data_IF_648599188996
#
_entry.id   IF_648599188996
#
_cell.length_a   1.000
_cell.length_b   1.000
_cell.length_c   1.000
_cell.angle_alpha   90.00
_cell.angle_beta   90.00
_cell.angle_gamma   90.00
#
_symmetry.space_group_name_H-M   'P 1'
#
loop_
_entity.id
_entity.type
_entity.pdbx_description
1 polymer ?
#
# COMPACT_ATOMS: atom_id res chain seq x y z
N UNK A 1 -14.64 -4.65 -35.13
CA UNK A 1 -13.36 -4.99 -35.33
C UNK A 1 -12.94 -4.17 -34.04
N UNK A 2 -11.30 -4.20 -33.66
CA UNK A 2 -10.83 -3.67 -32.73
C UNK A 2 -10.54 -2.32 -32.20
N UNK A 3 -10.69 -1.84 -31.28
CA UNK A 3 -9.97 -0.58 -30.95
C UNK A 3 -9.20 -0.22 -31.61
N UNK A 4 -8.92 0.97 -32.08
CA UNK A 4 -7.58 1.74 -32.50
C UNK A 4 -6.60 1.87 -30.80
N UNK A 5 -5.30 1.75 -31.32
CA UNK A 5 -4.61 2.01 -29.74
C UNK A 5 -4.61 3.47 -29.25
N UNK A 6 -4.79 4.27 -29.50
CA UNK A 6 -4.93 5.80 -29.38
C UNK A 6 -6.45 5.87 -28.47
N UNK A 7 -7.20 5.00 -28.80
CA UNK A 7 -8.47 4.60 -28.17
C UNK A 7 -8.34 4.15 -26.93
N UNK A 8 -7.39 3.16 -26.85
CA UNK A 8 -7.48 2.23 -25.94
C UNK A 8 -6.66 3.34 -24.62
N UNK A 9 -5.33 3.51 -25.01
CA UNK A 9 -4.93 4.57 -24.23
C UNK A 9 -5.61 5.71 -23.48
N UNK A 10 -6.89 6.44 -24.32
CA UNK A 10 -7.11 7.28 -23.79
C UNK A 10 -8.32 6.63 -22.66
N UNK A 11 -9.17 5.01 -22.96
CA UNK A 11 -9.58 4.89 -22.32
C UNK A 11 -9.17 4.27 -20.68
N UNK A 12 -7.61 3.78 -20.94
CA UNK A 12 -7.19 3.35 -19.86
C UNK A 12 -6.77 4.71 -19.21
N UNK A 13 -6.26 5.43 -19.65
CA UNK A 13 -6.17 6.92 -18.64
C UNK A 13 -7.02 7.38 -17.93
N UNK A 14 -8.60 7.49 -18.50
CA UNK A 14 -9.55 8.08 -18.00
C UNK A 14 -10.07 6.97 -16.95
N UNK A 15 -10.07 5.62 -17.04
CA UNK A 15 -10.39 4.41 -16.35
C UNK A 15 -9.29 5.00 -14.70
N UNK A 16 -8.03 4.68 -14.94
CA UNK A 16 -7.01 5.69 -14.16
C UNK A 16 -7.27 6.37 -12.95
N UNK A 17 -7.19 7.35 -14.23
CA UNK A 17 -7.88 8.67 -13.48
C UNK A 17 -8.96 8.92 -12.41
N UNK A 18 -10.21 8.63 -13.04
CA UNK A 18 -11.65 8.22 -12.21
C UNK A 18 -11.61 7.72 -11.25
N UNK A 19 -10.83 6.34 -11.64
CA UNK A 19 -10.67 5.12 -9.97
C UNK A 19 -10.00 5.91 -9.13
N UNK A 20 -8.76 6.74 -9.42
CA UNK A 20 -7.70 7.30 -8.10
C UNK A 20 -8.41 8.26 -7.81
N UNK A 21 -8.84 9.22 -8.52
CA UNK A 21 -10.32 10.35 -7.94
C UNK A 21 -10.77 10.37 -6.82
N UNK A 22 -11.56 8.64 -7.16
CA UNK A 22 -12.68 8.57 -6.60
C UNK A 22 -12.79 7.63 -5.20
N UNK A 23 -11.52 6.64 -5.61
CA UNK A 23 -11.66 5.93 -4.69
C UNK A 23 -10.58 5.78 -3.49
N UNK A 24 -9.46 6.75 -3.78
CA UNK A 24 -8.24 6.65 -3.50
C UNK A 24 -8.61 7.20 -1.76
N UNK A 25 -7.92 6.63 -0.74
CA UNK A 25 -7.73 7.23 0.50
C UNK A 25 -6.70 7.53 0.79
N UNK A 26 -5.85 8.61 0.71
CA UNK A 26 -4.09 8.69 1.57
C UNK A 26 -3.54 7.85 0.08
N UNK A 27 -3.75 7.70 -0.69
CA UNK A 27 -3.32 7.57 -2.07
C UNK A 27 -3.64 5.64 -1.99
N UNK A 28 -4.12 5.00 -1.19
CA UNK A 28 -4.07 3.73 -0.80
C UNK A 28 -5.96 3.58 -1.47
N UNK A 29 -6.30 1.61 -1.39
CA UNK A 29 -7.74 1.52 -1.94
C UNK A 29 -7.80 0.33 -0.86
N UNK A 30 -9.15 0.01 -1.34
CA UNK A 30 -10.08 -1.31 -0.57
C UNK A 30 -10.54 -2.29 -1.49
N UNK A 31 -11.34 -3.52 -1.15
CA UNK A 31 -11.67 -4.09 -2.16
C UNK A 31 -13.19 -3.79 -2.99
N UNK A 32 -13.52 -3.58 -2.26
CA UNK A 32 -14.70 -3.30 -3.23
C UNK A 32 -15.53 -1.66 -3.06
N UNK A 33 -16.23 -1.02 -3.46
CA UNK A 33 -16.66 0.34 -3.88
C UNK A 33 -18.26 0.46 -4.27
N UNK A 34 -19.10 1.00 -3.52
CA UNK A 34 -20.46 1.40 -3.98
C UNK A 34 -19.86 2.49 -5.13
N UNK A 35 -21.41 2.44 -5.78
CA UNK A 35 -21.19 3.71 -7.75
C UNK A 35 -20.80 4.58 -7.15
N UNK A 36 -21.13 4.93 -6.04
CA UNK A 36 -21.23 6.43 -5.50
C UNK A 36 -20.10 6.88 -4.68
N UNK A 37 -19.35 5.67 -4.48
CA UNK A 37 -17.88 5.58 -3.59
C UNK A 37 -18.47 5.82 -2.06
N UNK A 38 -19.65 5.78 -1.73
CA UNK A 38 -20.05 6.42 -0.07
C UNK A 38 -19.67 4.79 0.55
N UNK A 39 -19.79 3.69 0.09
CA UNK A 39 -19.64 2.53 0.96
C UNK A 39 -18.02 1.69 0.47
N UNK A 40 -17.56 1.08 1.44
CA UNK A 40 -16.47 0.33 1.20
C UNK A 40 -16.36 -0.90 1.94
N UNK A 41 -15.41 -2.21 1.06
CA UNK A 41 -16.05 -3.20 1.32
C UNK A 41 -14.43 -3.79 1.70
N UNK A 42 -13.72 -4.38 2.51
CA UNK A 42 -12.61 -5.48 3.14
C UNK A 42 -12.61 -6.63 3.65
N UNK A 43 -12.33 -7.00 4.42
CA UNK A 43 -12.65 -8.37 5.52
C UNK A 43 -13.72 -8.02 6.29
N UNK A 44 -14.00 -6.92 6.45
CA UNK A 44 -14.83 -6.30 6.95
C UNK A 44 -15.29 -4.27 6.57
N UNK A 45 -15.65 -3.55 7.38
CA UNK A 45 -15.99 -2.60 6.82
C UNK A 45 -15.13 -1.61 7.54
N UNK A 46 -13.80 -0.16 6.23
CA UNK A 46 -13.19 -0.42 6.44
C UNK A 46 -13.60 1.05 6.44
N UNK A 47 -12.42 1.88 7.71
CA UNK A 47 -12.78 2.99 7.62
C UNK A 47 -12.05 4.19 6.99
N UNK A 48 -12.58 5.54 7.07
CA UNK A 48 -12.56 6.35 5.83
C UNK A 48 -11.10 6.65 5.55
N UNK A 49 -10.38 6.57 6.76
CA UNK A 49 -8.96 6.49 6.74
C UNK A 49 -7.96 5.19 7.05
N UNK A 50 -8.42 3.95 6.54
CA UNK A 50 -8.06 2.86 6.37
C UNK A 50 -7.79 2.39 4.88
N UNK A 51 -6.54 1.85 4.45
CA UNK A 51 -6.64 0.78 3.28
C UNK A 51 -6.38 -0.39 3.36
N UNK A 52 -6.47 -1.03 2.58
CA UNK A 52 -5.84 -2.32 2.73
C UNK A 52 -5.14 -3.19 1.84
N UNK A 53 -4.33 -4.06 2.75
CA UNK A 53 -2.79 -4.26 1.64
C UNK A 53 -2.89 -5.91 1.08
N UNK A 54 -3.59 -6.43 1.89
CA UNK A 54 -4.24 -8.01 1.05
C UNK A 54 -4.90 -7.72 -0.26
N UNK A 55 -4.71 -8.55 -1.58
CA UNK A 55 -5.20 -8.09 -2.90
C UNK A 55 -6.67 -8.98 -2.26
N UNK A 56 -7.51 -8.14 -3.25
CA UNK A 56 -7.67 -7.11 -4.12
C UNK A 56 -6.92 -5.70 -3.51
N UNK A 57 -6.63 -5.40 -2.52
CA UNK A 57 -6.50 -3.99 -1.71
C UNK A 57 -5.26 -3.19 -2.48
N UNK A 58 -4.46 -2.28 -1.80
CA UNK A 58 -3.53 -0.88 -2.49
C UNK A 58 -2.49 -1.69 -3.02
N UNK A 59 -1.56 -2.53 -3.19
CA UNK A 59 -0.54 -3.07 -3.81
C UNK A 59 -1.32 -3.60 -5.23
N UNK A 60 -2.19 -4.45 -5.08
CA UNK A 60 -3.08 -4.68 -6.26
C UNK A 60 -3.33 -4.01 -7.05
N UNK A 61 -4.32 -2.31 -6.62
CA UNK A 61 -4.87 -1.45 -7.51
C UNK A 61 -3.46 -0.86 -7.90
N UNK A 62 -2.00 -0.36 -7.21
CA UNK A 62 -0.96 0.10 -7.21
C UNK A 62 -0.43 -0.80 -8.64
N UNK A 63 -0.35 -1.76 -8.58
CA UNK A 63 0.38 -2.85 -9.87
C UNK A 63 -0.28 -2.70 -10.77
N UNK A 64 -1.55 -2.68 -10.64
CA UNK A 64 -2.64 -2.26 -12.26
C UNK A 64 -2.31 -0.59 -12.56
N UNK A 65 -2.33 0.46 -12.13
CA UNK A 65 -1.39 1.36 -12.18
C UNK A 65 -0.65 1.63 -13.29
N UNK A 66 0.24 0.84 -12.39
CA UNK A 66 1.96 0.57 -13.02
C UNK A 66 1.44 0.31 -14.16
N UNK A 67 1.28 -1.00 -14.54
CA UNK A 67 1.02 -2.02 -15.78
C UNK A 67 0.24 -1.43 -16.76
N UNK A 68 -0.76 0.15 -16.25
CA UNK A 68 -1.08 1.13 -17.05
C UNK A 68 0.36 2.12 -17.64
N UNK A 69 0.92 2.28 -16.86
CA UNK A 69 1.70 3.48 -17.22
C UNK A 69 2.89 2.26 -18.00
N UNK A 70 3.22 1.26 -17.95
CA UNK A 70 4.37 0.46 -18.65
C UNK A 70 4.13 0.41 -19.85
N UNK A 71 2.46 0.06 -20.51
CA UNK A 71 1.80 -0.27 -21.59
C UNK A 71 1.51 1.34 -22.38
N UNK A 72 1.56 2.51 -21.67
CA UNK A 72 0.77 3.66 -22.06
C UNK A 72 1.56 5.16 -22.32
N UNK A 73 2.73 4.49 -21.25
CA UNK A 73 3.88 5.84 -21.11
C UNK A 73 3.17 7.13 -20.26
N UNK A 74 1.74 7.19 -19.72
CA UNK A 74 1.02 8.17 -19.41
C UNK A 74 1.73 8.23 -17.98
N UNK A 75 1.74 9.65 -17.89
CA UNK A 75 2.45 9.93 -16.69
C UNK A 75 1.16 9.67 -15.42
N UNK A 76 0.01 9.94 -15.51
CA UNK A 76 -1.17 10.08 -14.50
C UNK A 76 -1.60 8.63 -14.05
N UNK A 77 -1.06 7.55 -14.76
CA UNK A 77 -1.04 6.34 -14.22
C UNK A 77 -0.19 5.93 -13.39
N UNK A 78 1.41 6.59 -13.74
CA UNK A 78 2.73 5.85 -12.46
C UNK A 78 2.67 7.24 -11.42
N UNK A 79 1.23 8.52 -11.68
CA UNK A 79 1.55 8.87 -9.89
C UNK A 79 0.30 8.08 -9.46
N UNK A 80 -0.42 7.56 -9.83
CA UNK A 80 -1.44 6.76 -9.02
C UNK A 80 -0.42 5.52 -8.67
N UNK A 81 0.29 5.14 -9.34
CA UNK A 81 1.10 3.44 -8.47
C UNK A 81 2.03 4.30 -8.00
N UNK A 82 2.44 5.55 -7.90
CA UNK A 82 3.75 6.35 -6.59
C UNK A 82 2.77 6.52 -5.49
N UNK A 83 1.59 7.26 -5.26
CA UNK A 83 0.80 6.98 -4.42
C UNK A 83 0.21 6.14 -3.69
N UNK A 84 -0.37 5.03 -4.61
CA UNK A 84 -0.13 4.30 -3.26
C UNK A 84 1.09 3.07 -3.53
N UNK A 85 2.17 3.72 -3.72
CA UNK A 85 3.52 2.85 -3.43
C UNK A 85 3.51 3.58 -1.73
N UNK A 86 3.42 4.96 -2.03
CA UNK A 86 3.91 6.45 -0.44
C UNK A 86 2.41 5.49 0.51
N UNK A 87 1.78 5.07 -0.02
CA UNK A 87 0.81 4.63 1.40
C UNK A 87 1.14 3.46 1.70
N UNK A 88 1.47 2.56 0.88
CA UNK A 88 2.22 1.09 1.08
C UNK A 88 3.23 1.49 2.37
N UNK A 89 4.19 2.12 1.92
CA UNK A 89 5.31 2.81 2.68
C UNK A 89 5.04 3.26 3.99
N UNK A 90 4.34 4.23 3.93
CA UNK A 90 3.53 4.50 5.19
C UNK A 90 3.17 3.47 5.94
N UNK A 91 2.38 2.59 6.00
CA UNK A 91 1.70 1.24 6.79
C UNK A 91 2.96 0.19 6.90
N UNK A 92 4.34 0.47 6.38
CA UNK A 92 5.54 -0.99 6.55
C UNK A 92 6.00 -0.74 8.46
N UNK A 93 5.17 -2.22 8.62
CA UNK A 93 5.64 -2.12 10.03
C UNK A 93 6.91 -2.09 10.15
N UNK A 94 7.40 -1.90 11.84
CA UNK A 94 9.41 -2.20 11.91
C UNK A 94 9.83 -3.32 12.35
N UNK A 95 8.95 -4.53 11.85
CA UNK A 95 9.57 -5.80 11.51
C UNK A 95 10.05 -5.77 9.74
N UNK A 96 9.48 -4.63 8.87
CA UNK A 96 9.59 -4.83 7.55
C UNK A 96 8.70 -5.28 6.53
N UNK A 97 7.59 -5.67 7.32
CA UNK A 97 6.11 -6.35 6.59
C UNK A 97 4.66 -5.52 7.12
N UNK A 98 4.40 -6.48 6.37
CA UNK A 98 2.52 -5.24 6.44
C UNK A 98 1.37 -6.39 7.23
N UNK A 99 0.70 -5.83 7.85
CA UNK A 99 -0.44 -6.42 8.46
C UNK A 99 -1.37 -6.35 7.24
N UNK A 100 -2.66 -7.20 7.07
CA UNK A 100 -3.87 -6.66 6.44
C UNK A 100 -4.61 -5.75 6.01
N UNK A 101 -4.45 -4.69 7.02
CA UNK A 101 -4.47 -3.29 6.87
C UNK A 101 -3.68 -1.99 7.30
N UNK A 102 -3.80 -1.25 6.41
CA UNK A 102 -2.79 0.13 6.70
C UNK A 102 -3.53 1.36 7.43
N UNK A 103 -3.36 2.17 8.55
CA UNK A 103 -3.88 3.23 8.93
C UNK A 103 -3.50 4.48 8.89
N UNK A 104 -4.52 5.62 8.04
CA UNK A 104 -3.90 7.07 8.90
C UNK A 104 -4.88 7.87 9.60
N UNK A 105 -5.84 7.20 10.42
CA UNK A 105 -6.56 7.90 11.72
C UNK A 105 -5.44 7.80 12.60
N UNK A 106 -5.76 8.71 13.22
CA UNK A 106 -4.51 8.90 14.65
C UNK A 106 -4.99 7.91 15.71
N UNK A 107 -5.76 7.13 15.87
CA UNK A 107 -6.32 6.03 16.73
C UNK A 107 -5.61 5.11 16.59
N UNK A 108 -5.91 4.17 15.35
CA UNK A 108 -5.49 2.71 14.83
C UNK A 108 -4.05 3.34 14.59
N UNK A 109 -3.55 4.29 13.84
CA UNK A 109 -2.10 4.26 13.86
C UNK A 109 -1.35 4.43 15.25
N UNK A 110 -1.56 4.82 16.18
CA UNK A 110 -1.15 4.89 17.17
C UNK A 110 -1.23 3.27 18.07
N UNK A 111 -1.78 2.45 17.28
CA UNK A 111 -2.11 1.54 17.96
C UNK A 111 -1.14 0.31 17.32
N UNK A 112 -0.42 0.78 16.10
CA UNK A 112 0.78 0.19 15.48
C UNK A 112 1.86 0.85 15.52
N UNK A 113 2.82 -0.23 15.48
CA UNK A 113 4.54 0.30 15.09
C UNK A 113 5.03 0.44 14.17
N UNK A 114 4.24 1.51 13.03
CA UNK A 114 5.19 1.61 11.76
C UNK A 114 6.15 2.51 12.04
N UNK A 115 6.74 2.30 10.97
CA UNK A 115 8.25 2.70 10.47
C UNK A 115 8.28 4.53 10.03
N UNK A 116 7.20 4.73 9.70
CA UNK A 116 6.96 6.20 9.24
C UNK A 116 5.81 6.83 10.39
N UNK A 117 5.10 7.83 10.32
CA UNK A 117 4.54 8.90 10.18
C UNK A 117 3.45 8.94 9.39
N UNK A 118 2.10 9.74 9.17
CA UNK A 118 1.30 9.31 8.18
C UNK A 118 1.65 10.69 6.94
N UNK A 119 3.08 11.43 7.26
CA UNK A 119 3.46 12.33 5.97
C UNK A 119 4.60 11.54 5.84
N UNK A 120 4.95 10.78 5.80
CA UNK A 120 6.30 9.76 5.30
C UNK A 120 7.42 9.65 5.96
N UNK A 121 7.38 10.49 6.91
CA UNK A 121 9.03 10.75 7.68
C UNK A 121 8.79 9.21 8.41
N UNK A 122 10.57 8.76 8.74
CA UNK A 122 10.99 8.11 9.74
C UNK A 122 10.51 8.69 10.82
N UNK A 123 9.99 7.74 11.79
CA UNK A 123 10.25 7.65 12.90
C UNK A 123 11.12 6.90 13.83
N UNK A 124 11.90 7.57 14.59
CA UNK A 124 13.26 7.11 15.81
C UNK A 124 12.26 6.29 16.80
N UNK A 125 12.81 4.76 16.51
CA UNK A 125 12.40 3.78 17.67
C UNK A 125 13.23 3.35 18.52
N UNK A 126 13.21 3.60 19.67
CA UNK A 126 13.89 3.21 20.39
C UNK A 126 13.91 1.64 21.35
N UNK A 127 13.25 1.33 20.97
CA UNK A 127 12.18 0.13 21.14
C UNK A 127 12.41 -1.27 19.91
N UNK A 128 13.29 -1.84 20.00
CA UNK A 128 13.50 -3.33 18.94
C UNK A 128 13.41 -4.26 20.37
N UNK A 129 12.73 -5.88 19.66
CA UNK A 129 12.68 -6.89 20.46
C UNK A 129 14.17 -7.31 20.83
N UNK A 130 14.25 -7.20 22.21
CA UNK A 130 15.95 -7.66 22.55
C UNK A 130 16.05 -9.09 23.13
N UNK A 131 14.71 -9.77 22.47
CA UNK A 131 14.64 -10.89 23.14
C UNK A 131 13.89 -11.90 22.22
N UNK A 132 14.48 -13.40 22.10
CA UNK A 132 14.23 -14.50 21.54
C UNK A 132 12.52 -14.82 20.96
N UNK A 133 12.17 -14.99 19.54
CA UNK A 133 11.11 -14.99 19.39
C UNK A 133 10.38 -16.17 19.90
N UNK A 134 9.08 -16.72 19.10
CA UNK A 134 8.49 -18.00 19.22
C UNK A 134 7.22 -18.00 19.95
N UNK A 135 6.73 -19.35 20.53
CA UNK A 135 5.39 -18.93 20.80
C UNK A 135 5.15 -19.03 21.93
N UNK A 136 6.16 -18.90 23.27
CA UNK A 136 5.93 -18.27 24.35
C UNK A 136 5.79 -16.71 24.45
N UNK A 137 6.81 -16.24 23.72
CA UNK A 137 6.87 -14.82 23.61
C UNK A 137 5.13 -14.48 23.00
N UNK A 138 5.18 -14.75 21.76
CA UNK A 138 3.65 -14.86 21.47
C UNK A 138 2.45 -14.98 21.90
N UNK A 139 2.47 -15.94 22.32
CA UNK A 139 1.08 -16.20 23.43
C UNK A 139 0.66 -14.82 24.67
N UNK A 140 1.97 -14.13 24.54
CA UNK A 140 1.71 -13.05 25.81
C UNK A 140 1.62 -11.78 25.18
N UNK A 141 1.78 -11.76 23.95
CA UNK A 141 1.42 -10.49 22.88
C UNK A 141 2.11 -9.23 23.04
N UNK A 142 3.68 -9.69 22.97
CA UNK A 142 3.98 -8.59 23.63
C UNK A 142 4.71 -6.99 22.49
N UNK A 143 4.44 -7.97 21.18
CA UNK A 143 4.86 -7.09 20.33
C UNK A 143 3.36 -6.88 19.25
N UNK A 144 2.12 -7.03 19.47
CA UNK A 144 1.07 -7.52 19.03
C UNK A 144 0.74 -6.44 18.18
N UNK A 145 1.64 -4.96 18.04
CA UNK A 145 1.49 -3.65 17.21
C UNK A 145 2.58 -3.89 15.86
N UNK A 146 3.07 -5.11 15.72
CA UNK A 146 4.35 -5.08 15.24
C UNK A 146 4.44 -6.51 14.22
N UNK A 147 3.00 -6.78 14.13
CA UNK A 147 2.81 -8.55 13.49
C UNK A 147 2.52 -8.28 11.76
N UNK A 148 3.43 -8.44 11.12
CA UNK A 148 3.46 -8.47 9.89
C UNK A 148 2.94 -9.73 9.53
N UNK A 149 2.14 -10.02 8.38
CA UNK A 149 2.03 -11.66 7.64
C UNK A 149 2.27 -11.80 6.19
N UNK A 150 2.33 -12.76 6.16
CA UNK A 150 2.61 -13.78 4.96
C UNK A 150 1.46 -13.87 3.98
N UNK A 151 0.62 -14.21 4.78
CA UNK A 151 -0.90 -14.93 4.50
C UNK A 151 -1.55 -14.21 3.19
N UNK A 152 -2.13 -14.88 2.56
CA UNK A 152 -3.01 -14.07 1.29
C UNK A 152 -2.14 -12.91 0.68
N UNK A 153 -0.43 -13.59 0.25
CA UNK A 153 0.28 -12.48 -0.41
C UNK A 153 0.07 -11.02 0.30
N UNK A 154 0.20 -11.15 1.61
CA UNK A 154 0.02 -9.29 2.06
C UNK A 154 1.11 -8.16 1.87
N UNK A 155 2.40 -9.71 2.40
CA UNK A 155 3.62 -8.45 2.69
C UNK A 155 4.39 -9.06 1.24
N UNK A 156 4.01 -9.91 0.41
CA UNK A 156 4.85 -10.19 -0.75
C UNK A 156 4.68 -9.16 -1.70
N UNK A 157 2.54 -9.02 -1.90
CA UNK A 157 2.31 -8.08 -2.92
C UNK A 157 2.94 -6.43 -2.37
N UNK A 158 2.90 -5.90 -1.13
CA UNK A 158 3.21 -4.84 -1.08
C UNK A 158 5.13 -4.53 -1.62
N UNK A 159 5.69 -5.21 -1.18
CA UNK A 159 7.13 -5.72 -1.22
C UNK A 159 7.36 -5.81 -2.67
N UNK A 160 6.48 -6.32 -3.50
CA UNK A 160 6.63 -6.03 -5.49
C UNK A 160 6.16 -4.79 -5.90
N UNK A 161 4.68 -4.16 -5.18
CA UNK A 161 4.89 -2.72 -6.08
C UNK A 161 5.74 -1.97 -5.11
N UNK A 162 6.29 -2.24 -4.16
CA UNK A 162 7.64 -1.20 -3.58
C UNK A 162 8.65 -0.95 -4.64
N UNK A 163 9.31 -2.63 -5.14
CA UNK A 163 9.97 -2.57 -5.67
C UNK A 163 10.05 -2.31 -7.14
N UNK A 164 8.98 -2.28 -7.45
CA UNK A 164 8.49 -2.35 -9.05
C UNK A 164 8.62 -0.99 -9.53
N UNK A 165 7.65 0.07 -8.24
CA UNK A 165 7.60 0.95 -8.78
C UNK A 165 9.46 2.29 -8.36
N UNK A 166 9.58 1.85 -7.67
CA UNK A 166 11.18 2.12 -7.33
C UNK A 166 12.01 2.19 -8.56
N UNK A 167 11.84 0.67 -9.14
CA UNK A 167 12.57 0.90 -10.68
C UNK A 167 12.40 1.55 -11.27
N UNK A 168 10.72 1.69 -11.57
CA UNK A 168 10.37 2.76 -12.52
C UNK A 168 10.39 4.28 -12.48
N UNK A 169 10.83 4.96 -11.04
CA UNK A 169 11.46 5.77 -10.68
C UNK A 169 12.38 6.01 -11.05
N UNK A 170 13.54 5.02 -10.84
CA UNK A 170 15.16 4.65 -10.76
C UNK A 170 15.55 5.05 -9.97
N UNK A 171 15.06 4.31 -8.77
CA UNK A 171 15.81 4.82 -6.99
C UNK A 171 15.63 6.55 -6.38
N UNK A 172 14.55 7.25 -7.47
CA UNK A 172 14.69 8.42 -7.11
C UNK A 172 14.17 9.18 -5.90
N UNK A 173 13.02 8.13 -5.64
CA UNK A 173 12.26 8.38 -4.58
C UNK A 173 12.84 7.75 -3.20
N UNK A 174 13.04 8.87 -2.82
CA UNK A 174 13.78 8.26 -0.94
C UNK A 174 12.93 7.10 -0.07
N UNK A 175 11.56 8.15 0.01
CA UNK A 175 10.49 7.23 0.87
C UNK A 175 10.79 5.57 0.10
N UNK A 176 9.98 5.58 -1.06
CA UNK A 176 9.25 4.48 -1.37
C UNK A 176 11.08 3.25 -1.29
N UNK A 177 12.27 3.68 -2.23
CA UNK A 177 13.20 3.16 -2.10
C UNK A 177 13.96 2.56 -0.93
N UNK A 178 13.76 3.49 0.18
CA UNK A 178 13.76 2.67 1.67
C UNK A 178 12.88 1.45 1.66
N UNK A 179 11.74 2.16 1.60
CA UNK A 179 11.15 0.68 2.30
C UNK A 179 11.09 -0.37 1.44
N UNK A 180 11.56 -0.51 0.05
CA UNK A 180 11.44 -1.54 -0.68
C UNK A 180 13.01 -1.83 -0.33
N UNK A 181 14.03 -1.59 0.23
CA UNK A 181 15.47 -1.72 0.56
C UNK A 181 15.37 -2.98 2.19
N UNK A 182 14.26 -2.24 3.27
CA UNK A 182 13.45 -2.71 4.51
C UNK A 182 12.47 -3.81 4.33
N UNK A 183 12.10 -4.16 3.27
CA UNK A 183 11.20 -4.90 2.93
C UNK A 183 11.91 -6.28 3.30
N UNK A 184 10.97 -7.54 4.33
CA UNK A 184 11.31 -8.67 4.38
C UNK A 184 11.90 -9.30 2.65
#
# INVERSE_FOLDING_TARGET
MAAPPAEVRAAVTKAVSFYHSKAAAHGGYVYHYSADFTLREAEGIPGADTIWIQPPGTPAVGMAMLDAYEATKDEKCLAAAVEAAHAVSRTQLASGGWDYAGHFDAKNRAAQLYRRDAEGKLVERKKVPEGEGGWHAWKRHQNKNNYSTFDDDVSQAATRLLVRVDHALGGKDAEIKEAADFAL
#
